data_IF_055934815453
#
_entry.id   IF_055934815453
#
_cell.length_a   1.000
_cell.length_b   1.000
_cell.length_c   1.000
_cell.angle_alpha   90.00
_cell.angle_beta   90.00
_cell.angle_gamma   90.00
#
_symmetry.space_group_name_H-M   'P 1'
#
loop_
_entity.id
_entity.type
_entity.pdbx_description
1 polymer ?
#
# COMPACT_ATOMS: atom_id res chain seq x y z
N UNK A 1 9.50 -6.46 -18.19
CA UNK A 1 7.83 -6.33 -18.12
C UNK A 1 7.48 -7.12 -19.29
N UNK A 2 8.09 -7.32 -20.84
CA UNK A 2 6.87 -7.86 -21.50
C UNK A 2 7.82 -9.49 -21.63
N UNK A 3 8.66 -10.17 -21.36
CA UNK A 3 9.30 -11.19 -20.56
C UNK A 3 8.18 -12.36 -19.56
N UNK A 4 7.75 -11.10 -19.12
CA UNK A 4 6.84 -11.60 -17.80
C UNK A 4 5.87 -11.62 -17.95
N UNK A 5 5.17 -10.12 -18.37
CA UNK A 5 3.98 -10.39 -19.31
C UNK A 5 3.60 -11.16 -19.47
N UNK A 6 3.63 -11.81 -20.77
CA UNK A 6 3.60 -13.07 -21.93
C UNK A 6 4.26 -14.42 -21.44
N UNK A 7 4.53 -14.60 -20.21
CA UNK A 7 5.35 -16.20 -19.40
C UNK A 7 4.90 -16.46 -17.79
N UNK A 8 4.72 -15.26 -17.20
CA UNK A 8 4.15 -15.24 -15.58
C UNK A 8 2.64 -15.38 -15.70
N UNK A 9 2.09 -15.73 -14.78
CA UNK A 9 0.60 -15.84 -14.16
C UNK A 9 0.30 -14.06 -13.43
N UNK A 10 1.07 -13.34 -13.46
CA UNK A 10 0.59 -12.16 -12.65
C UNK A 10 0.19 -11.11 -14.22
N UNK A 11 -1.11 -10.05 -13.59
CA UNK A 11 -1.51 -9.00 -13.79
C UNK A 11 -1.33 -7.83 -13.16
N UNK A 12 -0.33 -8.00 -12.27
CA UNK A 12 -0.55 -6.64 -11.66
C UNK A 12 0.79 -6.74 -11.28
N UNK A 13 1.25 -5.32 -11.00
CA UNK A 13 2.53 -5.43 -10.39
C UNK A 13 2.82 -3.67 -9.48
N UNK A 14 3.34 -3.75 -8.16
CA UNK A 14 3.57 -2.91 -7.26
C UNK A 14 4.72 -1.78 -7.68
N UNK A 15 3.96 -0.89 -7.53
CA UNK A 15 5.01 0.35 -7.50
C UNK A 15 4.99 1.58 -7.25
N UNK A 16 6.38 1.47 -6.53
CA UNK A 16 6.74 2.36 -5.16
C UNK A 16 6.69 4.28 -5.62
N UNK A 17 5.82 4.36 -5.73
CA UNK A 17 5.47 6.18 -6.57
C UNK A 17 6.48 7.45 -5.40
N UNK A 18 6.88 6.93 -4.23
CA UNK A 18 7.33 7.83 -3.13
C UNK A 18 7.33 7.18 -1.56
N UNK A 19 7.73 8.37 -0.96
CA UNK A 19 7.91 8.06 0.82
C UNK A 19 9.20 8.83 1.26
N UNK A 20 9.10 9.05 1.80
CA UNK A 20 10.08 9.60 2.98
C UNK A 20 10.86 8.35 3.31
N UNK A 21 10.49 7.28 3.52
CA UNK A 21 10.90 5.58 4.27
C UNK A 21 11.07 4.70 3.28
N UNK A 22 10.92 4.80 1.84
CA UNK A 22 11.42 4.53 0.55
C UNK A 22 12.95 3.87 0.88
N UNK A 23 13.06 2.49 0.62
CA UNK A 23 14.64 2.20 0.49
C UNK A 23 15.59 2.75 -1.04
N UNK A 24 14.78 2.39 -1.99
CA UNK A 24 15.34 3.05 -3.22
C UNK A 24 14.95 4.15 -3.99
N UNK A 25 15.62 4.84 -4.76
CA UNK A 25 15.31 5.46 -5.52
C UNK A 25 14.35 4.48 -7.05
N UNK A 26 13.71 5.16 -8.10
CA UNK A 26 13.24 4.41 -8.79
C UNK A 26 13.30 5.06 -10.25
N UNK A 27 14.56 5.52 -10.63
CA UNK A 27 14.89 6.53 -11.80
C UNK A 27 14.56 5.40 -13.14
N UNK A 28 13.87 4.43 -13.15
CA UNK A 28 13.05 3.79 -14.35
C UNK A 28 11.42 3.99 -14.42
N UNK A 29 10.87 4.60 -12.92
CA UNK A 29 9.75 4.69 -12.96
C UNK A 29 9.05 5.92 -13.14
N UNK A 30 9.05 6.16 -15.17
CA UNK A 30 8.51 7.49 -15.72
C UNK A 30 7.63 7.45 -15.85
N UNK A 31 7.12 8.59 -16.54
CA UNK A 31 5.25 8.68 -17.18
C UNK A 31 5.14 7.55 -18.49
N UNK A 32 6.49 7.65 -19.27
CA UNK A 32 6.91 6.78 -20.57
C UNK A 32 6.52 5.71 -20.53
N UNK A 33 7.19 4.71 -18.95
CA UNK A 33 7.28 3.58 -18.66
C UNK A 33 5.95 3.14 -18.50
N UNK A 34 5.19 3.80 -17.53
CA UNK A 34 3.75 3.45 -16.69
C UNK A 34 2.86 2.99 -18.14
N UNK A 35 2.59 4.19 -19.10
CA UNK A 35 2.18 4.33 -20.15
C UNK A 35 2.48 2.78 -20.79
N UNK A 36 3.65 2.89 -21.26
CA UNK A 36 4.14 1.55 -22.01
C UNK A 36 3.58 0.11 -21.17
N UNK A 37 4.11 0.34 -20.10
CA UNK A 37 3.51 -0.92 -19.53
C UNK A 37 2.13 -1.32 -19.33
N UNK A 38 1.16 0.01 -18.75
CA UNK A 38 -0.37 0.15 -18.62
C UNK A 38 -0.52 -0.61 -20.18
N UNK A 39 -0.34 -0.33 -21.19
CA UNK A 39 -0.43 -0.74 -22.60
C UNK A 39 -0.05 -2.16 -23.16
N UNK A 40 1.03 -2.62 -22.41
CA UNK A 40 1.11 -4.26 -22.33
C UNK A 40 -0.09 -5.15 -21.77
N UNK A 41 -1.15 -4.21 -20.88
CA UNK A 41 -1.92 -4.96 -19.81
C UNK A 41 -1.64 -5.60 -18.54
N UNK A 42 -0.39 -4.36 -18.08
CA UNK A 42 -0.08 -4.64 -16.75
C UNK A 42 -1.22 -3.62 -15.87
N UNK A 43 -1.68 -4.36 -14.77
CA UNK A 43 -2.22 -3.55 -13.68
C UNK A 43 -1.24 -2.78 -12.80
N UNK A 44 -1.40 -1.42 -12.40
CA UNK A 44 -0.41 -0.55 -11.60
C UNK A 44 -0.85 -0.45 -10.07
N UNK A 45 -0.30 -0.83 -8.68
CA UNK A 45 -0.86 -0.65 -7.58
C UNK A 45 0.46 0.47 -7.11
N UNK A 46 0.17 1.45 -7.23
CA UNK A 46 1.08 2.85 -6.75
C UNK A 46 0.92 2.71 -4.92
N UNK A 47 2.10 2.30 -4.64
CA UNK A 47 3.05 2.39 -3.47
C UNK A 47 3.33 3.37 -2.88
N UNK A 48 3.30 4.26 -1.84
CA UNK A 48 3.81 4.95 -1.06
C UNK A 48 4.02 5.08 0.07
N UNK A 49 5.72 5.08 0.71
CA UNK A 49 5.69 4.22 2.21
C UNK A 49 6.14 5.60 2.69
N UNK A 50 5.39 5.05 3.77
CA UNK A 50 5.00 6.48 5.12
C UNK A 50 5.68 6.53 5.85
N UNK A 51 5.66 7.85 6.41
CA UNK A 51 6.09 7.80 8.22
C UNK A 51 5.51 6.59 8.44
N UNK A 52 6.42 6.31 9.67
CA UNK A 52 6.04 4.82 10.25
C UNK A 52 5.87 4.96 11.43
N UNK A 53 5.51 3.67 12.40
CA UNK A 53 5.49 3.83 13.77
C UNK A 53 6.91 4.19 14.37
N UNK A 54 6.67 5.12 16.08
CA UNK A 54 7.35 5.31 16.71
C UNK A 54 7.97 3.81 17.09
N UNK A 55 7.08 2.70 16.76
CA UNK A 55 7.61 1.28 17.68
C UNK A 55 7.60 0.41 16.04
N UNK A 56 8.40 1.21 15.17
CA UNK A 56 8.23 -0.08 13.86
C UNK A 56 9.35 -0.92 14.14
N UNK A 57 9.30 -2.43 14.08
CA UNK A 57 9.55 -3.32 14.15
C UNK A 57 11.13 -3.92 12.96
N UNK A 58 11.12 -2.86 11.67
CA UNK A 58 11.79 -2.36 10.78
C UNK A 58 13.31 -1.45 11.60
N UNK A 59 14.61 -1.99 11.62
CA UNK A 59 14.90 -1.05 12.10
C UNK A 59 15.51 -0.05 11.30
N UNK A 60 15.75 -0.25 9.80
CA UNK A 60 16.11 0.97 9.00
C UNK A 60 15.01 1.79 8.65
N UNK A 61 13.40 1.69 9.30
CA UNK A 61 12.49 2.42 9.18
C UNK A 61 12.33 3.28 11.19
N UNK A 62 12.98 3.08 11.50
CA UNK A 62 13.05 3.77 12.81
C UNK A 62 13.11 5.66 12.64
N UNK A 63 14.10 5.48 12.05
CA UNK A 63 14.83 7.29 11.71
C UNK A 63 13.16 7.88 10.79
N UNK A 64 12.46 7.16 10.49
CA UNK A 64 11.36 7.97 9.44
C UNK A 64 9.71 7.62 10.46
N UNK A 65 10.12 7.83 12.03
CA UNK A 65 9.12 7.84 12.75
C UNK A 65 8.07 8.75 13.15
N UNK A 66 6.72 8.55 12.46
CA UNK A 66 5.85 9.92 12.89
C UNK A 66 6.16 10.58 14.46
N UNK A 67 6.11 11.71 14.03
CA UNK A 67 6.30 12.42 15.21
C UNK A 67 4.66 12.40 16.08
N UNK A 68 4.66 12.12 17.07
CA UNK A 68 2.73 11.97 17.71
C UNK A 68 2.27 13.41 17.82
N UNK A 69 2.87 14.17 18.19
CA UNK A 69 2.66 15.65 17.91
C UNK A 69 1.92 16.04 16.20
N UNK A 70 2.72 15.44 15.44
CA UNK A 70 2.16 16.14 14.15
C UNK A 70 2.28 14.76 13.07
N UNK A 71 1.34 14.09 13.90
CA UNK A 71 0.49 12.92 12.86
C UNK A 71 -0.38 12.85 11.86
N UNK A 72 -1.30 13.89 12.19
CA UNK A 72 -2.22 14.11 11.14
C UNK A 72 -1.63 15.46 10.32
N UNK A 73 -0.22 16.10 10.47
CA UNK A 73 0.36 17.19 9.47
C UNK A 73 1.09 16.62 8.78
N UNK A 74 1.80 15.51 9.35
CA UNK A 74 2.89 14.60 8.55
C UNK A 74 1.69 13.51 7.10
N UNK A 75 0.41 12.87 7.82
CA UNK A 75 -0.22 12.25 7.03
C UNK A 75 -1.42 13.18 5.89
N UNK A 76 -1.05 14.38 6.23
CA UNK A 76 -2.04 15.62 5.58
C UNK A 76 -0.95 15.51 4.14
N UNK A 77 0.57 16.15 4.66
CA UNK A 77 1.52 16.62 3.75
C UNK A 77 2.04 15.41 2.45
N UNK A 78 1.99 14.27 3.29
CA UNK A 78 2.48 12.84 2.84
C UNK A 78 1.48 12.27 1.59
N UNK A 79 0.01 12.59 2.05
CA UNK A 79 -0.96 12.26 0.43
C UNK A 79 -0.95 13.60 -0.28
N UNK A 80 -0.20 14.79 0.07
CA UNK A 80 -0.59 15.66 -0.97
C UNK A 80 0.78 15.21 -2.28
N UNK A 81 2.00 14.56 -1.25
CA UNK A 81 3.19 14.09 -2.22
C UNK A 81 2.76 13.09 -3.04
N UNK A 82 1.90 11.98 -2.35
CA UNK A 82 1.39 11.37 -3.04
C UNK A 82 0.79 11.18 -4.01
N UNK A 83 0.13 11.90 -4.42
CA UNK A 83 -1.02 13.04 -5.44
C UNK A 83 -0.06 13.26 -6.20
N UNK A 84 0.50 14.38 -6.14
CA UNK A 84 1.67 14.78 -6.94
C UNK A 84 2.59 13.76 -7.73
N UNK A 85 3.24 12.44 -6.92
CA UNK A 85 3.98 11.74 -7.48
C UNK A 85 2.94 10.98 -8.56
N UNK A 86 1.96 10.70 -8.15
CA UNK A 86 0.88 10.00 -8.84
C UNK A 86 0.36 10.75 -9.88
N UNK A 87 0.12 11.79 -10.12
CA UNK A 87 0.22 12.68 -11.31
C UNK A 87 1.14 13.00 -11.94
N UNK A 88 2.47 13.10 -11.63
CA UNK A 88 3.81 12.99 -12.56
C UNK A 88 3.85 12.12 -13.32
N UNK A 89 3.67 10.76 -12.43
CA UNK A 89 3.66 9.54 -13.53
C UNK A 89 2.61 9.34 -13.95
N UNK A 90 1.21 9.87 -14.79
CA UNK A 90 0.36 10.13 -15.38
C UNK A 90 -0.73 9.02 -15.10
N UNK A 91 -0.65 8.63 -13.58
CA UNK A 91 -1.99 7.94 -12.95
C UNK A 91 -3.12 8.99 -12.62
N UNK A 92 -4.37 9.30 -13.28
CA UNK A 92 -5.43 9.82 -13.58
C UNK A 92 -6.08 9.87 -11.92
N UNK A 93 -7.21 10.20 -12.09
CA UNK A 93 -7.98 10.90 -10.37
C UNK A 93 -8.31 9.56 -10.29
N UNK A 94 -9.20 9.16 -9.42
CA UNK A 94 -10.15 8.00 -9.08
C UNK A 94 -8.73 7.04 -8.89
N UNK A 95 -7.34 7.11 -9.30
CA UNK A 95 -6.77 5.86 -8.79
C UNK A 95 -6.28 5.76 -7.24
N UNK A 96 -6.46 4.49 -6.89
CA UNK A 96 -5.69 4.45 -5.18
C UNK A 96 -4.32 4.61 -5.31
N UNK A 97 -4.08 5.50 -3.90
CA UNK A 97 -2.41 5.42 -3.22
C UNK A 97 -2.77 4.27 -2.36
N UNK A 98 -1.79 3.07 -2.16
CA UNK A 98 -1.67 2.53 -1.15
C UNK A 98 -0.60 2.81 -0.26
N UNK A 99 -0.89 3.61 1.23
CA UNK A 99 0.35 3.92 2.13
C UNK A 99 0.98 2.56 2.83
N UNK A 100 2.07 2.73 2.69
CA UNK A 100 2.74 1.38 3.18
C UNK A 100 3.66 1.55 4.84
N UNK A 101 3.00 1.31 5.73
CA UNK A 101 3.39 0.83 6.92
C UNK A 101 3.67 -0.36 7.36
N UNK A 102 4.67 -0.59 7.80
CA UNK A 102 5.42 -1.77 7.79
C UNK A 102 4.93 -2.75 9.83
N UNK A 103 5.38 -3.60 9.92
CA UNK A 103 5.07 -4.34 10.82
C UNK A 103 5.41 -2.94 12.32
N UNK A 104 4.70 -2.54 13.25
CA UNK A 104 4.77 -2.15 14.39
C UNK A 104 3.84 -3.21 15.34
N UNK A 105 4.56 -2.63 16.77
CA UNK A 105 4.10 -3.07 18.20
C UNK A 105 2.25 -2.28 18.50
N UNK A 106 1.88 -3.51 18.90
CA UNK A 106 0.33 -2.68 18.74
C UNK A 106 -0.29 -3.03 20.25
N UNK A 107 0.72 -3.11 21.49
CA UNK A 107 0.14 -3.32 22.68
C UNK A 107 0.18 -1.97 22.94
N UNK A 108 0.78 -0.73 22.47
CA UNK A 108 0.62 0.33 23.41
C UNK A 108 0.11 1.59 22.62
N UNK A 109 -0.86 2.31 22.87
CA UNK A 109 -1.36 3.49 22.68
C UNK A 109 -0.17 4.82 21.78
N UNK A 110 1.24 4.50 22.39
CA UNK A 110 1.72 5.71 21.94
C UNK A 110 2.39 5.03 20.41
N UNK A 111 2.42 3.82 20.29
CA UNK A 111 2.47 3.01 19.03
C UNK A 111 1.93 3.08 17.98
N UNK A 112 0.69 3.58 18.26
CA UNK A 112 -0.88 3.23 17.83
C UNK A 112 -1.31 4.49 17.28
N UNK A 113 -1.75 4.74 18.26
CA UNK A 113 -1.95 6.50 17.68
C UNK A 113 -1.80 7.29 16.93
N UNK A 114 -0.28 7.27 17.01
CA UNK A 114 0.23 8.39 16.04
C UNK A 114 0.12 7.58 14.31
N UNK A 115 -0.22 6.23 14.06
CA UNK A 115 -0.22 5.53 12.95
C UNK A 115 -2.09 5.90 12.87
N UNK A 116 -2.67 5.98 13.68
CA UNK A 116 -4.19 5.89 13.34
C UNK A 116 -4.67 7.15 12.87
N UNK A 117 -4.01 8.16 13.58
CA UNK A 117 -4.02 9.76 13.30
C UNK A 117 -3.31 10.46 11.30
N UNK A 118 -1.91 9.52 11.66
CA UNK A 118 -1.79 10.04 10.42
C UNK A 118 -2.52 8.77 9.50
N UNK A 119 -3.23 7.58 9.58
CA UNK A 119 -3.90 7.33 8.55
C UNK A 119 -5.26 7.86 8.14
N UNK A 120 -5.52 8.20 9.04
CA UNK A 120 -6.54 9.13 8.79
C UNK A 120 -6.48 10.42 8.32
N UNK A 121 -5.41 11.11 8.55
CA UNK A 121 -5.91 12.16 8.29
C UNK A 121 -5.16 12.27 6.18
N UNK A 122 -4.41 11.05 6.11
CA UNK A 122 -3.55 10.42 5.04
C UNK A 122 -4.86 10.34 3.86
N UNK A 123 -5.77 9.65 4.65
CA UNK A 123 -6.96 9.16 3.86
C UNK A 123 -8.10 9.91 3.65
N UNK A 124 -8.45 11.33 4.16
CA UNK A 124 -8.69 12.18 4.53
C UNK A 124 -8.54 12.66 3.07
N UNK A 125 -7.59 13.60 3.42
CA UNK A 125 -6.46 14.67 2.00
C UNK A 125 -6.64 13.18 0.58
N UNK A 126 -6.23 12.18 0.52
CA UNK A 126 -6.69 11.63 -1.04
C UNK A 126 -7.68 11.49 -1.37
N UNK A 127 -9.07 11.61 -0.42
CA UNK A 127 -10.41 11.52 -0.86
C UNK A 127 -10.44 13.09 -1.57
N UNK A 128 -10.09 13.91 -0.45
CA UNK A 128 -10.35 15.34 -0.95
C UNK A 128 -9.65 15.81 -2.28
N UNK A 129 -8.66 14.63 -3.14
CA UNK A 129 -8.12 15.50 -3.81
C UNK A 129 -8.48 14.18 -4.92
N UNK A 130 -9.23 13.51 -4.52
CA UNK A 130 -10.09 12.57 -5.94
C UNK A 130 -9.32 11.34 -5.66
N UNK A 131 -8.48 10.55 -5.24
CA UNK A 131 -7.74 9.42 -4.91
C UNK A 131 -8.63 8.65 -4.09
N UNK A 132 -8.12 7.35 -4.18
CA UNK A 132 -8.45 5.96 -3.17
C UNK A 132 -7.99 6.40 -2.46
N UNK A 133 -7.84 6.09 -1.00
CA UNK A 133 -6.74 5.74 0.05
C UNK A 133 -7.02 4.21 0.55
N UNK A 134 -5.78 3.46 0.30
CA UNK A 134 -5.04 2.27 0.63
C UNK A 134 -4.44 2.03 1.46
N UNK A 135 -4.38 0.58 2.50
CA UNK A 135 -3.53 0.67 3.54
C UNK A 135 -2.66 -0.65 3.15
N UNK A 136 -1.54 -0.59 3.24
CA UNK A 136 -0.85 -1.71 3.51
C UNK A 136 -0.16 -1.68 4.40
N UNK A 137 -0.24 -2.86 5.59
CA UNK A 137 0.82 -3.47 6.48
C UNK A 137 0.37 -5.08 6.78
N UNK A 138 0.91 -5.79 8.09
CA UNK A 138 1.34 -6.96 8.53
C UNK A 138 -0.38 -7.19 8.94
N UNK A 139 -1.21 -8.30 8.66
CA UNK A 139 -2.17 -8.89 9.23
C UNK A 139 -2.43 -8.88 10.70
N UNK A 140 -1.30 -9.13 11.35
CA UNK A 140 -1.29 -9.03 12.93
C UNK A 140 -1.10 -7.39 13.74
N UNK A 141 -0.49 -6.47 12.79
CA UNK A 141 -0.23 -5.25 13.11
C UNK A 141 -1.24 -4.19 12.79
N UNK A 142 -0.77 -3.18 11.63
CA UNK A 142 -1.69 -2.29 11.52
C UNK A 142 -3.11 -2.55 10.65
N UNK A 143 -2.85 -3.67 10.31
CA UNK A 143 -4.40 -4.08 9.54
C UNK A 143 -5.39 -4.18 10.76
N UNK A 144 -5.01 -4.91 11.49
CA UNK A 144 -5.75 -5.62 12.89
C UNK A 144 -6.18 -4.14 13.64
N UNK A 145 -4.99 -3.24 13.60
CA UNK A 145 -5.80 -1.73 14.62
C UNK A 145 -6.68 -0.77 13.62
N UNK A 146 -6.04 -0.73 12.27
CA UNK A 146 -7.11 -0.65 11.47
C UNK A 146 -8.72 -0.77 11.04
N UNK A 147 -8.97 -2.46 11.47
CA UNK A 147 -9.97 -3.04 11.55
C UNK A 147 -10.86 -2.71 12.94
N UNK A 148 -10.09 -2.76 14.02
CA UNK A 148 -10.53 -2.46 15.12
C UNK A 148 -11.13 -0.99 15.31
N UNK A 149 -10.53 -0.21 14.87
CA UNK A 149 -10.26 1.15 14.56
C UNK A 149 -12.12 1.57 14.57
N UNK A 150 -12.28 0.99 12.82
CA UNK A 150 -13.41 0.63 11.75
C UNK A 150 -14.68 0.17 12.77
N UNK A 151 -14.23 -1.20 13.42
CA UNK A 151 -15.31 -1.69 14.20
C UNK A 151 -15.82 -0.92 15.25
N UNK A 152 -15.08 -0.37 15.60
CA UNK A 152 -15.22 0.46 17.06
C UNK A 152 -16.00 2.41 16.40
N UNK A 153 -16.15 2.23 15.33
CA UNK A 153 -16.97 2.98 14.39
C UNK A 153 -16.20 4.42 13.94
N UNK A 154 -15.24 4.63 13.77
CA UNK A 154 -13.95 5.39 12.88
C UNK A 154 -14.35 5.64 11.65
N UNK A 155 -15.05 6.68 11.20
CA UNK A 155 -14.95 6.99 9.73
C UNK A 155 -14.08 7.36 8.78
N UNK A 156 -12.80 7.63 9.30
CA UNK A 156 -11.33 8.24 8.89
C UNK A 156 -10.74 7.10 8.91
N UNK A 157 -11.40 5.93 8.21
CA UNK A 157 -10.51 4.53 7.81
C UNK A 157 -10.36 4.62 6.38
N UNK A 158 -9.04 4.04 5.87
CA UNK A 158 -8.72 3.95 4.31
C UNK A 158 -10.21 3.24 3.64
N UNK A 159 -9.62 3.34 2.34
CA UNK A 159 -10.97 2.62 1.19
C UNK A 159 -10.46 1.28 1.07
N UNK A 160 -9.22 0.74 0.89
CA UNK A 160 -8.71 -0.29 0.75
C UNK A 160 -7.83 -1.24 1.59
N UNK A 161 -8.29 -2.26 1.90
CA UNK A 161 -6.78 -2.85 2.47
C UNK A 161 -6.07 -3.83 1.55
N UNK A 162 -4.96 -3.70 1.76
CA UNK A 162 -3.90 -4.57 1.63
C UNK A 162 -3.09 -5.12 2.50
N UNK A 163 -3.67 -6.51 2.96
CA UNK A 163 -2.69 -6.97 4.03
C UNK A 163 -1.75 -8.25 3.98
N UNK A 164 -0.65 -7.94 4.53
CA UNK A 164 0.65 -9.26 4.50
C UNK A 164 0.35 -10.36 5.45
N UNK A 165 0.18 -11.90 4.96
CA UNK A 165 -0.06 -12.72 5.71
C UNK A 165 0.93 -13.70 4.83
N UNK A 166 2.17 -14.47 5.25
CA UNK A 166 2.73 -14.99 4.67
C UNK A 166 2.44 -17.04 4.91
N UNK A 167 2.80 -17.50 4.50
CA UNK A 167 2.69 -19.29 4.52
C UNK A 167 1.55 -19.64 4.94
N UNK A 168 0.16 -19.21 4.03
CA UNK A 168 -0.92 -19.42 4.54
C UNK A 168 -1.46 -19.55 2.87
N UNK A 169 -2.99 -20.12 2.82
CA UNK A 169 -3.46 -19.90 1.61
C UNK A 169 -3.96 -18.67 1.19
N UNK A 170 -3.32 -18.35 -0.35
CA UNK A 170 -3.77 -17.12 -0.78
C UNK A 170 -5.46 -16.82 -1.05
N UNK A 171 -6.12 -16.37 0.17
CA UNK A 171 -7.23 -15.94 0.07
C UNK A 171 -7.29 -14.61 0.50
N UNK A 172 -8.41 -13.81 -0.20
CA UNK A 172 -8.70 -12.63 0.51
C UNK A 172 -9.86 -12.02 1.07
N UNK A 173 -10.31 -13.50 2.05
CA UNK A 173 -12.06 -13.32 2.90
C UNK A 173 -11.61 -14.17 4.11
N UNK A 174 -10.63 -15.11 4.03
CA UNK A 174 -9.99 -16.01 4.98
C UNK A 174 -9.05 -15.30 6.14
N UNK A 175 -8.80 -14.24 6.55
CA UNK A 175 -7.71 -13.39 7.19
C UNK A 175 -8.61 -13.23 8.39
N UNK A 176 -8.37 -13.72 9.55
CA UNK A 176 -8.89 -13.58 10.88
C UNK A 176 -9.43 -12.10 11.03
N UNK A 177 -8.23 -11.29 11.04
CA UNK A 177 -8.37 -9.90 11.36
C UNK A 177 -8.91 -9.02 10.81
N UNK A 178 -9.34 -9.76 9.58
CA UNK A 178 -10.51 -9.05 8.38
C UNK A 178 -11.49 -9.70 8.48
N UNK A 179 -13.01 -9.60 9.07
CA UNK A 179 -13.76 -10.23 8.57
C UNK A 179 -14.72 -10.01 7.72
N UNK A 180 -14.86 -11.08 7.34
CA UNK A 180 -15.01 -11.21 5.59
C UNK A 180 -16.13 -10.60 5.14
N UNK A 181 -16.93 -10.55 5.94
CA UNK A 181 -18.13 -9.40 5.66
C UNK A 181 -18.19 -7.53 4.89
N UNK A 182 -16.78 -7.36 5.72
CA UNK A 182 -16.46 -6.17 5.23
C UNK A 182 -15.18 -5.57 4.31
N UNK A 183 -14.91 -4.44 3.75
CA UNK A 183 -13.77 -3.96 2.88
C UNK A 183 -14.40 -4.85 1.74
N UNK A 184 -15.66 -4.55 1.10
CA UNK A 184 -16.45 -5.43 0.16
C UNK A 184 -17.30 -4.39 -0.66
N UNK A 185 -17.47 -4.45 -1.86
CA UNK A 185 -16.70 -5.33 -2.79
C UNK A 185 -15.38 -4.82 -3.47
N UNK A 186 -14.60 -5.86 -3.87
CA UNK A 186 -13.18 -5.55 -4.70
C UNK A 186 -12.53 -4.06 -3.71
N UNK A 187 -12.13 -4.82 -2.49
CA UNK A 187 -11.30 -3.64 -1.47
C UNK A 187 -10.09 -4.36 -1.04
N UNK A 188 -9.84 -5.77 -1.41
CA UNK A 188 -9.10 -6.09 -0.69
C UNK A 188 -7.67 -6.87 -2.09
N UNK A 189 -6.13 -6.67 -1.06
CA UNK A 189 -5.20 -7.24 -1.45
C UNK A 189 -4.61 -8.02 -0.46
N UNK A 190 -4.31 -9.39 -0.79
CA UNK A 190 -3.14 -10.45 0.12
C UNK A 190 -2.10 -10.33 -0.42
N UNK A 191 -0.99 -9.93 0.43
CA UNK A 191 0.44 -10.49 0.04
C UNK A 191 0.43 -11.96 0.71
N UNK A 192 0.58 -12.87 -0.23
CA UNK A 192 0.76 -13.95 0.69
C UNK A 192 1.99 -14.66 0.59
N UNK A 193 2.95 -14.07 -0.01
CA UNK A 193 4.39 -14.77 -0.23
C UNK A 193 5.61 -13.24 -0.12
N UNK A 194 6.82 -13.03 0.51
CA UNK A 194 7.60 -11.99 0.34
C UNK A 194 8.94 -13.09 -0.33
N UNK A 195 9.61 -11.72 -0.99
CA UNK A 195 11.19 -11.86 -1.61
C UNK A 195 11.17 -12.97 -2.22
N UNK A 196 10.87 -13.34 -2.88
CA UNK A 196 11.06 -15.08 -3.51
C UNK A 196 11.36 -14.42 -5.12
N UNK A 197 12.51 -15.22 -5.74
CA UNK A 197 13.07 -15.29 -6.70
C UNK A 197 12.40 -15.81 -7.17
N UNK A 198 12.11 -15.59 -8.82
CA UNK A 198 10.92 -16.27 -10.26
C UNK A 198 11.87 -15.82 -11.43
N UNK A 199 11.40 -16.39 -11.67
CA UNK A 199 12.37 -16.80 -13.55
C UNK A 199 11.08 -16.31 -14.71
N UNK A 200 10.88 -15.99 -15.83
CA UNK A 200 9.73 -15.75 -16.53
C UNK A 200 10.60 -15.35 -17.70
N UNK A 201 10.37 -16.54 -18.70
CA UNK A 201 11.36 -15.94 -20.81
C UNK A 201 13.03 -16.02 -20.48
N UNK A 202 13.64 -15.95 -19.04
CA UNK A 202 14.92 -15.57 -19.02
C UNK A 202 15.25 -14.47 -18.05
N UNK A 203 14.57 -14.14 -18.02
CA UNK A 203 14.64 -12.91 -16.73
C UNK A 203 13.93 -12.91 -15.03
N UNK A 204 15.69 -13.03 -15.07
CA UNK A 204 15.14 -13.54 -12.63
C UNK A 204 14.79 -12.04 -12.09
N UNK A 205 13.59 -11.81 -11.70
CA UNK A 205 13.75 -10.67 -10.69
C UNK A 205 12.87 -11.72 -9.32
N UNK A 206 13.67 -10.71 -8.09
CA UNK A 206 12.81 -10.75 -6.80
C UNK A 206 12.07 -10.33 -6.50
N UNK A 207 10.50 -11.22 -6.58
CA UNK A 207 9.32 -10.89 -5.88
C UNK A 207 8.42 -10.45 -4.82
N UNK A 208 7.24 -10.21 -4.76
CA UNK A 208 6.34 -10.68 -3.53
C UNK A 208 5.55 -10.88 -4.37
N UNK A 209 4.17 -11.70 -3.90
CA UNK A 209 3.25 -12.78 -4.63
C UNK A 209 1.71 -11.78 -4.02
N UNK A 210 0.98 -11.40 -4.73
CA UNK A 210 -0.27 -10.85 -4.41
C UNK A 210 -1.20 -11.32 -5.48
N UNK A 211 -2.57 -11.27 -4.25
CA UNK A 211 -3.73 -11.62 -4.61
C UNK A 211 -4.20 -10.40 -4.65
N UNK A 212 -5.17 -10.06 -5.72
CA UNK A 212 -5.47 -8.97 -5.86
C UNK A 212 -6.74 -8.73 -6.34
N UNK A 213 -7.65 -8.21 -5.36
CA UNK A 213 -9.69 -7.86 -5.78
C UNK A 213 -9.98 -6.05 -5.51
N UNK A 214 -9.09 -5.23 -6.10
CA UNK A 214 -9.02 -4.09 -5.51
C UNK A 214 -8.64 -3.05 -7.01
N UNK A 215 -8.90 -2.02 -6.65
CA UNK A 215 -8.55 -0.84 -7.42
C UNK A 215 -7.18 -0.60 -7.57
N UNK A 216 -7.01 -0.53 -9.24
CA UNK A 216 -5.47 0.04 -9.48
C UNK A 216 -5.56 0.92 -10.17
N UNK A 217 -4.03 1.77 -10.87
CA UNK A 217 -3.95 2.65 -11.12
C UNK A 217 -4.84 3.19 -13.04
N UNK A 218 -5.69 3.98 -12.49
CA UNK A 218 -6.24 4.60 -14.33
C UNK A 218 -4.96 5.58 -14.67
N UNK A 219 -4.54 5.03 -15.84
CA UNK A 219 -3.88 4.86 -16.76
C UNK A 219 -4.23 5.43 -18.05
N UNK A 220 -4.45 6.83 -18.89
CA UNK A 220 -5.25 7.23 -19.80
C UNK A 220 -4.02 6.64 -21.16
#
# INVERSE_FOLDING_TARGET
MRAWRSSSPYGAVGVYIGGNARSCAQPRLTRSWVKAVSAMGWKLIPIYVGSQSPCVTAARKRQYAIDPADARIEGTRQAEDAVRAATALGMAAESPVYLDVEAYDTDSASCTDPVLDFSAAWSDTLRDRGYLSGFYSSADSGISQIEASRAAGSQDVPDVMWFAHWDIAPTLYGEPALPSGYWRPHRRIHQYTGNTSQTYDGYTLNVDQDLVDAPVAIVP
#
